data_IF_912031788627
#
_entry.id   IF_912031788627
#
_cell.length_a   1.000
_cell.length_b   1.000
_cell.length_c   1.000
_cell.angle_alpha   90.00
_cell.angle_beta   90.00
_cell.angle_gamma   90.00
#
_symmetry.space_group_name_H-M   'P 1'
#
loop_
_entity.id
_entity.type
_entity.pdbx_description
1 polymer ?
#
# COMPACT_ATOMS: atom_id res chain seq x y z
N UNK A 1 0.38 -8.70 24.49
CA UNK A 1 0.00 -9.01 23.12
C UNK A 1 0.71 -7.39 22.10
N UNK A 2 1.95 -8.07 21.91
CA UNK A 2 2.53 -6.88 21.57
C UNK A 2 3.08 -6.64 19.46
N UNK A 3 2.12 -7.61 18.73
CA UNK A 3 2.29 -7.86 17.51
C UNK A 3 0.70 -7.02 16.91
N UNK A 4 0.82 -6.38 15.75
CA UNK A 4 0.11 -5.79 15.31
C UNK A 4 0.09 -6.63 14.11
N UNK A 5 -0.95 -7.08 13.16
CA UNK A 5 -0.63 -7.69 11.75
C UNK A 5 -2.00 -7.54 11.04
N UNK A 6 -2.08 -6.87 9.76
CA UNK A 6 -3.06 -7.15 9.48
C UNK A 6 -2.66 -6.86 7.73
N UNK A 7 -3.73 -7.22 6.87
CA UNK A 7 -3.74 -7.73 5.59
C UNK A 7 -5.09 -7.26 4.84
N UNK A 8 -5.25 -6.66 3.71
CA UNK A 8 -5.86 -5.89 2.63
C UNK A 8 -6.03 -6.72 1.10
N UNK A 9 -6.77 -6.92 0.88
CA UNK A 9 -7.29 -7.42 -0.46
C UNK A 9 -8.32 -6.53 -0.97
N UNK A 10 -8.26 -5.76 -2.11
CA UNK A 10 -9.56 -5.22 -2.79
C UNK A 10 -9.21 -5.46 -3.99
N UNK A 11 -10.81 -5.26 -4.80
CA UNK A 11 -10.65 -5.17 -6.37
C UNK A 11 -11.53 -3.96 -6.44
N UNK A 12 -11.08 -2.74 -7.33
CA UNK A 12 -12.06 -1.79 -7.43
C UNK A 12 -12.37 -1.98 -9.24
N UNK A 13 -13.68 -1.69 -9.76
CA UNK A 13 -13.74 -1.56 -10.60
C UNK A 13 -14.57 -0.02 -11.34
N UNK A 14 -13.98 0.14 -12.36
CA UNK A 14 -14.34 1.90 -13.21
C UNK A 14 -14.64 2.91 -11.92
N UNK A 15 -13.50 2.73 -11.23
CA UNK A 15 -13.30 3.70 -9.98
C UNK A 15 -12.13 4.53 -10.06
N UNK A 16 -10.99 3.93 -10.28
CA UNK A 16 -9.71 4.52 -9.95
C UNK A 16 -9.42 5.74 -11.32
N UNK A 17 -9.72 6.70 -10.47
CA UNK A 17 -9.00 8.27 -11.71
C UNK A 17 -7.74 7.35 -12.10
N UNK A 18 -7.20 7.51 -13.31
CA UNK A 18 -6.13 8.05 -13.73
C UNK A 18 -5.68 9.16 -13.89
N UNK A 19 -4.41 10.14 -13.87
CA UNK A 19 -4.22 11.08 -13.98
C UNK A 19 -4.40 12.02 -14.88
N UNK A 20 -5.01 11.53 -16.28
CA UNK A 20 -5.22 11.68 -17.46
C UNK A 20 -6.78 11.71 -17.61
N UNK A 21 -7.67 11.32 -16.87
CA UNK A 21 -9.02 11.53 -16.48
C UNK A 21 -9.74 10.21 -16.94
N UNK A 22 -9.17 9.32 -17.52
CA UNK A 22 -9.34 8.13 -17.60
C UNK A 22 -9.48 7.26 -16.66
N UNK A 23 -10.36 6.13 -16.40
CA UNK A 23 -10.76 5.47 -15.15
C UNK A 23 -9.93 3.96 -15.23
N UNK A 24 -9.42 2.89 -14.57
CA UNK A 24 -8.90 2.02 -14.67
C UNK A 24 -10.15 1.29 -14.53
N UNK A 25 -9.96 0.35 -16.13
CA UNK A 25 -11.32 -0.98 -15.59
C UNK A 25 -11.40 -1.45 -14.49
N UNK A 26 -10.54 -2.16 -14.21
CA UNK A 26 -9.99 -3.53 -12.70
C UNK A 26 -8.77 -2.85 -12.14
N UNK A 27 -9.46 -2.56 -10.81
CA UNK A 27 -7.63 -2.64 -10.12
C UNK A 27 -7.77 -3.42 -8.91
N UNK A 28 -6.61 -4.20 -8.68
CA UNK A 28 -6.17 -5.34 -8.26
C UNK A 28 -5.17 -4.62 -7.36
N UNK A 29 -5.85 -4.17 -5.51
CA UNK A 29 -4.96 -4.19 -4.70
C UNK A 29 -4.88 -5.00 -3.48
N UNK A 30 -3.90 -5.49 -3.26
CA UNK A 30 -2.93 -5.79 -2.16
C UNK A 30 -2.34 -5.12 -1.29
N UNK A 31 -2.30 -4.74 0.14
CA UNK A 31 -2.03 -4.43 1.29
C UNK A 31 -1.37 -5.16 2.59
N UNK A 32 0.09 -5.02 2.96
CA UNK A 32 -0.27 -5.97 4.05
C UNK A 32 0.76 -5.12 4.92
N UNK A 33 0.47 -5.09 6.33
CA UNK A 33 1.45 -4.23 7.43
C UNK A 33 1.12 -5.29 8.65
N UNK A 34 2.77 -5.64 8.82
CA UNK A 34 3.04 -6.34 10.45
C UNK A 34 3.94 -5.43 10.95
N UNK A 35 3.49 -5.19 12.55
CA UNK A 35 4.35 -4.28 12.81
C UNK A 35 4.48 -4.87 14.76
N UNK A 36 5.62 -4.44 15.31
CA UNK A 36 5.82 -4.85 16.58
C UNK A 36 5.86 -3.85 17.76
N UNK A 37 5.62 -4.05 18.88
CA UNK A 37 5.59 -2.90 19.89
C UNK A 37 6.32 -3.48 21.27
N UNK A 38 7.01 -2.88 21.37
CA UNK A 38 7.80 -3.13 22.49
C UNK A 38 7.62 -2.16 23.53
N UNK A 39 8.13 -3.17 24.80
CA UNK A 39 7.49 -2.69 26.12
C UNK A 39 8.63 -0.96 26.40
N UNK A 40 9.24 -1.04 25.89
CA UNK A 40 10.61 0.06 25.96
C UNK A 40 9.93 1.39 24.99
N UNK A 41 9.13 1.41 23.69
CA UNK A 41 8.47 2.25 23.30
C UNK A 41 8.86 2.03 21.92
N UNK A 42 9.35 1.33 21.34
CA UNK A 42 10.22 1.41 20.19
C UNK A 42 8.51 0.44 19.00
N UNK A 43 8.41 0.60 18.02
CA UNK A 43 7.76 0.17 17.00
C UNK A 43 7.89 0.22 15.76
N UNK A 44 9.22 -1.04 15.35
CA UNK A 44 9.18 -1.24 13.87
C UNK A 44 8.03 -1.72 13.28
N UNK A 45 8.10 -1.38 11.94
CA UNK A 45 7.04 -1.91 11.29
C UNK A 45 7.62 -2.48 9.61
N UNK A 46 6.74 -3.01 9.39
CA UNK A 46 7.11 -4.03 7.15
C UNK A 46 5.79 -3.88 6.75
N UNK A 47 5.32 -2.74 5.82
CA UNK A 47 4.42 -2.57 5.05
C UNK A 47 4.85 -3.17 3.43
N UNK A 48 3.69 -3.54 2.97
CA UNK A 48 4.44 -4.37 1.46
C UNK A 48 2.88 -3.59 0.88
N UNK A 49 2.56 -2.67 -0.45
CA UNK A 49 1.91 -2.65 -1.11
C UNK A 49 1.66 -2.81 -2.29
N UNK A 50 1.08 -3.26 -3.21
CA UNK A 50 0.94 -3.89 -4.62
C UNK A 50 -0.56 -3.40 -4.74
N UNK A 51 -0.20 -2.77 -5.95
CA UNK A 51 -1.32 -2.19 -6.59
C UNK A 51 -1.39 -2.29 -8.45
N UNK A 52 -2.30 -3.46 -8.97
CA UNK A 52 -2.60 -3.72 -10.45
C UNK A 52 -3.34 -3.02 -11.18
N UNK A 53 -2.91 -2.41 -11.97
CA UNK A 53 -4.02 -1.66 -12.90
C UNK A 53 -4.39 -2.56 -14.31
N UNK A 54 -5.61 -3.31 -14.56
CA UNK A 54 -5.65 -4.34 -15.78
C UNK A 54 -6.29 -3.41 -16.43
N UNK A 55 -6.50 -4.07 -17.55
CA UNK A 55 -7.24 -3.37 -18.54
C UNK A 55 -7.43 -1.89 -19.16
N UNK A 56 -5.67 -1.28 -18.76
CA UNK A 56 -5.79 0.09 -18.99
C UNK A 56 -5.82 0.50 -20.39
N UNK A 57 -7.06 1.14 -20.81
CA UNK A 57 -7.29 1.81 -22.42
C UNK A 57 -7.60 0.79 -23.14
N UNK A 58 -8.36 -0.25 -22.77
CA UNK A 58 -9.28 -1.26 -23.69
C UNK A 58 -9.57 -0.27 -24.51
N UNK A 59 -10.24 -0.01 -25.59
CA UNK A 59 -10.82 0.35 -26.59
C UNK A 59 -10.95 -0.46 -27.91
N UNK A 60 -12.09 -1.16 -28.47
CA UNK A 60 -12.23 -1.24 -29.80
C UNK A 60 -11.54 -2.64 -29.82
N UNK A 61 -11.86 -3.71 -29.56
CA UNK A 61 -11.30 -4.73 -29.60
C UNK A 61 -9.35 -5.08 -29.55
N UNK A 62 -9.28 -4.07 -28.97
CA UNK A 62 -7.75 -3.81 -28.30
C UNK A 62 -7.64 -4.37 -26.80
N UNK A 63 -6.35 -5.39 -26.25
CA UNK A 63 -6.84 -5.96 -25.18
C UNK A 63 -5.60 -4.44 -24.83
N UNK A 64 -6.01 -4.25 -23.59
CA UNK A 64 -5.70 -2.91 -22.80
C UNK A 64 -4.25 -3.48 -22.34
N UNK A 65 -3.76 -2.88 -21.81
CA UNK A 65 -1.91 -2.65 -21.21
C UNK A 65 -2.16 -2.73 -19.73
N UNK A 66 -1.79 -4.33 -19.27
CA UNK A 66 -1.51 -4.12 -17.76
C UNK A 66 -0.47 -3.32 -17.18
N UNK A 67 -0.94 -2.13 -16.37
CA UNK A 67 0.26 -1.44 -15.98
C UNK A 67 0.31 -1.56 -14.50
N UNK A 68 1.35 -2.03 -13.80
CA UNK A 68 1.70 -1.82 -12.26
C UNK A 68 1.39 -0.31 -11.90
N UNK A 69 0.57 -0.05 -11.07
CA UNK A 69 0.70 1.50 -10.81
C UNK A 69 1.15 1.51 -9.04
N UNK A 70 1.26 0.84 -8.61
CA UNK A 70 1.92 1.15 -7.28
C UNK A 70 2.17 -0.28 -6.63
N UNK A 71 4.28 -0.54 -6.33
CA UNK A 71 4.41 -1.50 -5.97
C UNK A 71 5.78 -1.16 -5.17
N UNK A 72 5.38 -1.00 -3.73
CA UNK A 72 6.52 -0.85 -2.80
C UNK A 72 6.35 -1.55 -1.51
N UNK A 73 7.84 -1.71 -1.10
CA UNK A 73 7.83 -2.08 0.54
C UNK A 73 8.56 -1.17 1.49
N UNK A 74 7.49 -0.92 2.10
CA UNK A 74 7.69 0.44 3.60
C UNK A 74 8.50 -0.40 4.47
N UNK A 75 9.47 0.07 5.00
CA UNK A 75 10.39 -0.29 6.09
C UNK A 75 10.34 0.81 7.21
N UNK A 76 9.96 0.88 8.72
CA UNK A 76 10.14 2.04 8.85
C UNK A 76 9.85 1.76 10.59
N UNK A 77 10.24 2.56 11.77
CA UNK A 77 10.04 2.67 13.08
C UNK A 77 9.47 3.79 13.61
N UNK A 78 8.45 3.59 14.74
CA UNK A 78 8.45 4.64 15.70
C UNK A 78 8.91 4.22 16.53
N UNK A 79 9.94 5.49 17.27
CA UNK A 79 9.87 5.50 18.74
C UNK A 79 9.26 6.40 19.92
N UNK A 80 8.52 5.87 20.91
CA UNK A 80 7.16 6.51 21.49
C UNK A 80 8.06 6.72 23.36
N UNK A 81 8.46 8.11 23.10
CA UNK A 81 8.86 8.26 24.38
C UNK A 81 7.83 8.40 25.73
N UNK A 82 6.40 9.20 25.23
CA UNK A 82 5.71 9.10 25.81
C UNK A 82 4.18 8.98 24.96
N UNK A 83 2.97 8.93 25.61
CA UNK A 83 1.52 9.21 25.06
C UNK A 83 1.67 10.50 24.33
N UNK A 84 2.42 11.75 24.57
CA UNK A 84 2.43 12.87 24.08
C UNK A 84 3.37 13.02 22.84
N UNK A 85 5.03 12.45 22.83
CA UNK A 85 5.65 12.57 21.96
C UNK A 85 6.66 11.37 21.64
N UNK A 86 6.71 10.89 20.51
CA UNK A 86 7.54 9.93 19.10
C UNK A 86 7.57 10.86 18.19
N UNK A 87 9.18 9.54 17.77
CA UNK A 87 9.71 9.88 16.10
C UNK A 87 9.61 9.36 15.94
N UNK A 88 9.98 9.33 14.29
CA UNK A 88 9.40 7.83 13.47
C UNK A 88 10.30 8.23 12.29
N UNK A 89 10.67 7.16 11.55
CA UNK A 89 11.75 7.30 10.14
C UNK A 89 10.80 5.78 9.61
N UNK A 90 11.12 6.16 8.47
CA UNK A 90 10.29 5.80 7.07
C UNK A 90 11.51 5.79 6.22
N UNK A 91 11.32 4.27 5.19
CA UNK A 91 11.99 4.34 3.83
C UNK A 91 11.32 3.50 3.17
N UNK A 92 10.90 3.98 1.92
CA UNK A 92 9.81 3.48 0.58
C UNK A 92 10.99 2.33 0.16
N UNK A 93 10.85 1.34 -0.71
CA UNK A 93 11.68 1.01 -1.81
C UNK A 93 10.66 0.79 -2.82
N UNK A 94 11.02 1.26 -3.70
CA UNK A 94 10.05 1.08 -4.87
C UNK A 94 11.16 0.90 -5.93
#
# INVERSE_FOLDING_TARGET
>A
NNIYAAMMYGETRNMTVLANDHFANKTQNFEAVVQYQFDFGLRPSLGYVYSKGKDLYARDGHKGVDADRVNYIEVGTWYYFNKNMNVYTAYKFN
#
